data_IF_552141054584
#
_entry.id   IF_552141054584
#
_cell.length_a   1.000
_cell.length_b   1.000
_cell.length_c   1.000
_cell.angle_alpha   90.00
_cell.angle_beta   90.00
_cell.angle_gamma   90.00
#
_symmetry.space_group_name_H-M   'P 1'
#
loop_
_entity.id
_entity.type
_entity.pdbx_description
1 polymer ?
#
# COMPACT_ATOMS: atom_id res chain seq x y z
N UNK A 1 14.28 -21.59 -5.23
CA UNK A 1 12.64 -22.16 -4.89
C UNK A 1 12.82 -20.56 -4.07
N UNK A 2 11.77 -19.94 -4.63
CA UNK A 2 11.28 -18.34 -3.96
C UNK A 2 10.30 -18.88 -2.71
N UNK A 3 11.13 -17.54 -1.52
CA UNK A 3 11.24 -17.60 -0.29
C UNK A 3 9.14 -17.36 -0.17
N UNK A 4 8.63 -17.45 -0.63
CA UNK A 4 7.35 -17.33 -0.86
C UNK A 4 6.11 -18.06 -0.51
N UNK A 5 6.76 -19.63 -0.02
CA UNK A 5 5.99 -20.53 -0.51
C UNK A 5 4.60 -20.74 0.47
N UNK A 6 5.07 -20.34 1.71
CA UNK A 6 4.27 -20.79 3.14
C UNK A 6 2.84 -19.34 2.86
N UNK A 7 1.69 -19.96 2.78
CA UNK A 7 0.59 -18.81 3.23
C UNK A 7 0.39 -18.34 4.34
N UNK A 8 0.41 -18.99 4.95
CA UNK A 8 0.76 -18.87 6.71
C UNK A 8 2.26 -17.53 6.74
N UNK A 9 2.97 -17.84 6.21
CA UNK A 9 4.49 -16.64 6.73
C UNK A 9 4.03 -15.36 6.60
N UNK A 10 4.89 -14.57 7.72
CA UNK A 10 4.85 -13.20 7.33
C UNK A 10 4.26 -11.94 6.42
N UNK A 11 5.09 -12.58 5.37
CA UNK A 11 5.26 -11.94 3.85
C UNK A 11 4.01 -12.19 3.25
N UNK A 12 3.57 -13.62 3.46
CA UNK A 12 2.24 -13.83 2.40
C UNK A 12 1.17 -13.55 3.32
N UNK A 13 1.26 -13.04 4.40
CA UNK A 13 0.12 -12.87 5.47
C UNK A 13 0.02 -10.30 4.99
N UNK A 14 1.15 -10.49 5.52
CA UNK A 14 1.17 -8.90 4.68
C UNK A 14 0.72 -8.35 2.86
N UNK A 15 1.62 -9.64 2.13
CA UNK A 15 0.86 -9.23 1.24
C UNK A 15 -0.72 -9.76 0.92
N UNK A 16 -1.34 -10.41 1.43
CA UNK A 16 -2.65 -10.77 1.60
C UNK A 16 -3.66 -9.69 2.33
N UNK A 17 -2.55 -8.98 3.27
CA UNK A 17 -3.35 -7.48 3.52
C UNK A 17 -3.38 -6.49 2.65
N UNK A 18 -2.66 -6.36 1.67
CA UNK A 18 -2.27 -5.18 0.65
C UNK A 18 -1.50 -3.98 1.62
N UNK A 19 -0.73 -4.89 2.72
CA UNK A 19 -0.08 -3.93 3.80
C UNK A 19 1.58 -3.46 3.08
N UNK A 20 2.36 -4.58 2.11
CA UNK A 20 3.09 -4.32 1.22
C UNK A 20 2.84 -4.99 0.21
N UNK A 21 3.80 -4.46 -1.05
CA UNK A 21 3.79 -4.76 -2.43
C UNK A 21 4.64 -5.60 -2.45
N UNK A 22 4.46 -6.65 -3.52
CA UNK A 22 5.08 -7.78 -3.96
C UNK A 22 6.90 -7.10 -3.75
N UNK A 23 7.01 -6.11 -5.12
CA UNK A 23 8.03 -5.46 -4.89
C UNK A 23 8.89 -4.89 -3.22
N UNK A 24 8.44 -4.34 -2.83
CA UNK A 24 8.74 -4.00 -0.97
C UNK A 24 9.26 -5.46 -0.85
N UNK A 25 8.19 -6.18 -0.87
CA UNK A 25 8.80 -7.69 0.23
C UNK A 25 10.01 -8.11 -0.72
N UNK A 26 10.14 -7.73 -1.70
CA UNK A 26 11.28 -8.49 -2.52
C UNK A 26 12.63 -8.01 -2.38
N UNK A 27 12.63 -6.38 -2.48
CA UNK A 27 13.67 -5.70 -2.02
C UNK A 27 14.02 -5.96 -0.35
N UNK A 28 12.78 -6.07 0.71
CA UNK A 28 12.99 -6.36 1.79
C UNK A 28 13.83 -7.87 2.24
N UNK A 29 13.40 -8.69 1.69
CA UNK A 29 14.28 -10.12 1.67
C UNK A 29 15.66 -9.97 1.30
N UNK A 30 15.64 -9.09 -0.07
CA UNK A 30 16.94 -9.22 -0.52
C UNK A 30 18.08 -8.71 0.39
N UNK A 31 17.69 -7.58 0.82
CA UNK A 31 18.54 -6.71 2.13
C UNK A 31 18.61 -7.45 3.44
N UNK A 32 17.78 -8.24 3.92
CA UNK A 32 17.60 -9.23 4.67
C UNK A 32 19.23 -10.24 4.83
N UNK A 33 18.89 -10.28 3.91
CA UNK A 33 20.09 -11.35 3.23
C UNK A 33 21.08 -10.93 2.87
N UNK A 34 21.50 -9.85 3.12
CA UNK A 34 22.67 -9.17 3.24
C UNK A 34 22.72 -8.77 4.42
N UNK A 35 22.09 -8.36 5.83
CA UNK A 35 22.00 -8.57 6.81
C UNK A 35 22.28 -9.47 7.57
N UNK A 36 22.96 -9.72 8.73
CA UNK A 36 23.18 -11.12 9.37
C UNK A 36 21.68 -11.62 10.10
N UNK A 37 21.79 -13.10 9.68
CA UNK A 37 21.04 -13.94 9.39
C UNK A 37 19.20 -13.66 10.70
N UNK A 38 19.85 -13.41 11.32
CA UNK A 38 18.91 -12.97 12.48
C UNK A 38 17.88 -11.74 12.62
N UNK A 39 18.29 -10.86 11.31
CA UNK A 39 17.20 -9.63 10.95
C UNK A 39 15.90 -10.18 10.66
N UNK A 40 14.81 -9.83 11.97
CA UNK A 40 13.33 -10.05 11.57
C UNK A 40 12.86 -9.27 10.54
N UNK A 41 12.52 -9.60 8.77
CA UNK A 41 11.53 -9.30 8.34
C UNK A 41 10.42 -7.95 8.49
N UNK A 42 10.22 -8.73 9.35
CA UNK A 42 8.53 -7.70 10.06
C UNK A 42 9.07 -6.65 10.77
N UNK A 43 10.29 -6.49 11.22
CA UNK A 43 10.66 -5.09 11.73
C UNK A 43 11.18 -4.57 10.97
N UNK A 44 12.54 -5.13 9.73
CA UNK A 44 12.54 -4.53 8.67
C UNK A 44 11.63 -3.83 7.49
N UNK A 45 10.50 -4.51 7.65
CA UNK A 45 8.97 -3.57 6.91
C UNK A 45 8.53 -2.51 7.12
N UNK A 46 8.55 -2.97 9.11
CA UNK A 46 8.47 -1.40 9.33
C UNK A 46 9.40 0.02 9.41
N UNK A 47 10.23 -0.76 9.70
CA UNK A 47 11.56 0.74 9.76
C UNK A 47 11.52 1.43 8.15
N UNK A 48 11.73 0.38 7.23
CA UNK A 48 11.50 1.37 6.13
C UNK A 48 10.25 1.79 5.19
N UNK A 49 9.17 1.82 6.65
CA UNK A 49 7.74 2.10 6.00
C UNK A 49 7.23 1.63 5.25
N UNK A 50 6.84 0.74 5.17
CA UNK A 50 6.49 -0.69 4.39
C UNK A 50 5.18 -0.62 4.48
N UNK A 51 4.89 -0.93 6.25
CA UNK A 51 3.74 -1.53 6.62
C UNK A 51 3.99 -0.53 8.16
N UNK A 52 3.09 -0.75 8.44
CA UNK A 52 2.57 -0.25 9.74
C UNK A 52 2.92 -0.63 11.03
N UNK A 53 3.29 -0.07 12.36
CA UNK A 53 3.00 -1.21 13.44
C UNK A 53 1.68 -1.82 13.46
N UNK A 54 0.48 -1.29 13.69
CA UNK A 54 -0.76 -1.69 13.45
C UNK A 54 -1.19 -2.98 12.52
N UNK A 55 -0.46 -2.65 11.06
CA UNK A 55 -0.31 -3.19 10.10
C UNK A 55 0.00 -4.59 10.51
N UNK A 56 1.16 -4.68 11.03
CA UNK A 56 2.36 -5.76 11.07
C UNK A 56 1.55 -6.27 12.62
N UNK A 57 1.37 -5.84 13.61
CA UNK A 57 0.55 -6.83 14.70
C UNK A 57 -0.86 -7.14 14.18
N UNK A 58 -1.39 -6.37 13.54
CA UNK A 58 -2.46 -7.80 12.55
C UNK A 58 -2.16 -8.57 11.98
N UNK A 59 -0.99 -8.93 11.27
CA UNK A 59 -0.37 -10.19 11.07
C UNK A 59 0.08 -11.00 11.60
N UNK A 60 0.76 -10.65 12.53
CA UNK A 60 1.17 -11.66 14.19
C UNK A 60 -0.55 -12.52 14.02
N UNK A 61 -0.87 -11.70 14.69
CA UNK A 61 -2.32 -12.17 15.17
C UNK A 61 -2.97 -13.32 14.48
N UNK A 62 -2.91 -12.85 13.07
CA UNK A 62 -3.57 -13.44 11.84
C UNK A 62 -2.60 -15.20 11.62
N UNK A 63 -1.44 -14.73 11.43
CA UNK A 63 -0.50 -15.60 11.60
C UNK A 63 -0.44 -16.93 12.48
N UNK A 64 -0.61 -16.20 13.92
CA UNK A 64 -0.89 -17.48 15.05
C UNK A 64 -2.12 -17.96 14.77
N UNK A 65 -3.12 -17.29 14.18
CA UNK A 65 -4.39 -17.91 14.43
C UNK A 65 -4.11 -19.28 13.42
N UNK A 66 -3.86 -18.83 12.10
CA UNK A 66 -4.04 -19.70 10.93
C UNK A 66 -2.42 -20.66 11.41
N UNK A 67 -1.63 -20.97 11.67
CA UNK A 67 -0.58 -22.33 12.35
C UNK A 67 -1.38 -22.90 13.49
N UNK A 68 -1.80 -21.79 14.97
CA UNK A 68 -2.08 -22.84 16.12
C UNK A 68 -3.54 -22.68 15.81
N UNK A 69 -4.45 -22.40 15.85
CA UNK A 69 -5.79 -22.03 16.08
C UNK A 69 -6.80 -23.40 15.26
N UNK A 70 -7.77 -23.90 15.93
CA UNK A 70 -8.83 -24.57 15.79
C UNK A 70 -9.71 -24.02 14.18
N UNK A 71 -10.42 -24.19 13.96
CA UNK A 71 -11.34 -24.19 12.45
C UNK A 71 -11.75 -22.81 13.19
N UNK A 72 -12.42 -22.19 13.80
CA UNK A 72 -13.34 -20.82 14.15
C UNK A 72 -12.04 -20.02 13.93
N UNK A 73 -10.95 -20.19 14.53
CA UNK A 73 -9.67 -19.10 14.92
C UNK A 73 -8.59 -18.92 13.46
N UNK A 74 -9.30 -19.56 12.96
CA UNK A 74 -8.70 -19.53 11.24
C UNK A 74 -9.59 -19.17 10.19
N UNK A 75 -10.28 -19.48 10.83
CA UNK A 75 -11.72 -18.46 9.81
C UNK A 75 -11.87 -17.08 10.42
N UNK A 76 -11.78 -16.35 12.06
CA UNK A 76 -11.21 -15.36 12.14
C UNK A 76 -10.18 -14.84 11.94
N UNK A 77 -9.08 -15.63 11.49
CA UNK A 77 -7.72 -14.60 11.15
C UNK A 77 -7.98 -14.44 9.59
N UNK A 78 -8.42 -15.27 8.58
CA UNK A 78 -9.00 -14.69 6.89
C UNK A 78 -9.69 -13.75 6.99
N UNK A 79 -11.06 -13.75 7.91
CA UNK A 79 -11.70 -12.27 8.20
C UNK A 79 -11.30 -11.17 8.45
N UNK A 80 -10.12 -11.26 9.63
CA UNK A 80 -9.44 -9.96 9.95
C UNK A 80 -8.52 -9.66 8.21
N UNK A 81 -7.71 -10.68 7.77
CA UNK A 81 -6.94 -10.41 6.84
C UNK A 81 -7.77 -9.64 5.25
N UNK A 82 -9.08 -10.12 5.11
CA UNK A 82 -9.85 -9.33 4.19
C UNK A 82 -10.37 -8.03 4.77
N UNK A 83 -10.90 -7.99 6.32
CA UNK A 83 -11.01 -6.38 6.53
C UNK A 83 -9.77 -5.82 6.66
N UNK A 84 -8.64 -6.11 6.68
CA UNK A 84 -7.49 -4.77 6.82
C UNK A 84 -7.26 -4.91 5.21
N UNK A 85 -7.95 -5.85 4.32
CA UNK A 85 -7.26 -5.41 2.97
C UNK A 85 -8.49 -4.57 2.21
N UNK A 86 -9.88 -4.52 2.95
CA UNK A 86 -11.08 -3.71 2.82
C UNK A 86 -10.68 -1.96 3.05
N UNK A 87 -10.18 -1.85 4.57
CA UNK A 87 -9.85 -0.65 4.57
C UNK A 87 -8.89 0.20 3.79
N UNK A 88 -7.74 -0.64 3.59
CA UNK A 88 -7.46 0.31 2.46
C UNK A 88 -7.35 0.49 1.05
N UNK A 89 -8.40 -0.42 1.03
CA UNK A 89 -9.11 0.22 -0.49
C UNK A 89 -10.31 1.01 -0.17
N UNK A 90 -10.91 1.74 0.81
CA UNK A 90 -11.49 2.34 1.33
C UNK A 90 -10.88 3.91 1.30
N UNK A 91 -9.10 3.99 1.57
CA UNK A 91 -8.87 5.22 1.65
C UNK A 91 -8.14 5.41 -0.25
N UNK A 92 -7.90 4.25 0.06
CA UNK A 92 -7.18 4.24 -2.24
C UNK A 92 -8.74 4.86 -2.99
N UNK A 93 -9.49 4.55 -2.77
CA UNK A 93 -11.03 5.09 -2.87
C UNK A 93 -11.45 6.11 -3.13
N UNK A 94 -11.33 6.28 -1.62
CA UNK A 94 -11.73 8.20 -1.57
C UNK A 94 -10.56 8.88 -1.68
N UNK A 95 -8.96 8.65 -2.17
CA UNK A 95 -8.37 9.13 -2.75
C UNK A 95 -7.97 9.60 -4.18
N UNK A 96 -8.77 8.24 -4.80
CA UNK A 96 -8.70 8.48 -6.33
C UNK A 96 -10.34 9.40 -6.56
N UNK A 97 -11.58 9.59 -5.72
CA UNK A 97 -12.80 9.96 -6.05
C UNK A 97 -12.37 11.38 -5.39
N UNK A 98 -11.35 11.91 -4.43
CA UNK A 98 -10.75 13.28 -4.70
C UNK A 98 -9.90 13.83 -5.48
N UNK A 99 -9.36 13.29 -6.38
CA UNK A 99 -8.64 13.61 -7.14
C UNK A 99 -9.42 13.46 -8.92
N UNK A 100 -10.22 12.72 -8.85
CA UNK A 100 -11.47 13.03 -10.45
C UNK A 100 -12.01 13.89 -9.91
N UNK A 101 -12.64 14.32 -8.88
CA UNK A 101 -13.30 15.33 -8.69
C UNK A 101 -12.69 16.69 -8.79
N UNK A 102 -11.44 16.92 -8.38
CA UNK A 102 -10.36 18.21 -8.93
C UNK A 102 -9.95 18.19 -10.36
N UNK A 103 -10.25 17.03 -10.90
CA UNK A 103 -10.10 17.16 -12.68
C UNK A 103 -11.26 17.57 -13.54
N UNK A 104 -12.44 16.97 -12.40
CA UNK A 104 -13.37 17.95 -12.90
C UNK A 104 -13.65 19.10 -12.89
N UNK A 105 -13.34 19.38 -11.97
CA UNK A 105 -13.45 20.91 -11.49
C UNK A 105 -12.28 22.12 -12.58
N UNK A 106 -10.79 21.28 -12.55
CA UNK A 106 -10.14 21.99 -13.56
C UNK A 106 -10.62 22.06 -15.09
N UNK A 107 -11.28 20.98 -15.68
CA UNK A 107 -11.85 21.15 -16.44
C UNK A 107 -12.92 22.24 -16.76
N UNK A 108 -14.05 21.96 -15.49
CA UNK A 108 -15.23 22.81 -15.74
C UNK A 108 -14.43 24.51 -15.45
N UNK A 109 -13.24 24.88 -15.03
CA UNK A 109 -13.09 25.31 -14.87
C UNK A 109 -12.45 26.41 -16.53
N UNK A 110 -11.55 25.74 -16.78
CA UNK A 110 -10.97 25.54 -18.02
C UNK A 110 -11.89 25.11 -18.98
N UNK A 111 -12.82 26.04 -19.72
CA UNK A 111 -13.22 26.28 -20.96
C UNK A 111 -13.07 26.94 -21.76
N UNK A 112 -13.36 26.78 -23.00
CA UNK A 112 -12.61 27.64 -24.37
C UNK A 112 -12.69 29.45 -23.74
N UNK A 113 -13.87 29.68 -22.59
CA UNK A 113 -13.46 31.11 -22.50
C UNK A 113 -11.97 31.62 -21.40
N UNK A 114 -11.73 30.43 -20.55
CA UNK A 114 -10.51 30.07 -20.13
C UNK A 114 -9.47 29.08 -20.21
N UNK A 115 -8.34 29.30 -21.24
CA UNK A 115 -7.67 28.32 -21.35
C UNK A 115 -6.93 28.51 -20.49
N UNK A 116 -6.64 26.64 -20.02
CA UNK A 116 -5.06 26.22 -19.39
C UNK A 116 -4.20 27.66 -19.08
N UNK A 117 -3.51 27.85 -18.24
CA UNK A 117 -2.25 28.90 -18.04
C UNK A 117 -1.18 27.75 -18.82
N UNK A 118 -0.81 27.77 -19.91
CA UNK A 118 0.06 26.87 -20.61
C UNK A 118 1.50 27.99 -20.24
N UNK A 119 2.79 27.63 -20.48
CA UNK A 119 3.72 28.05 -20.95
C UNK A 119 4.34 28.94 -21.99
N UNK A 120 3.44 28.47 -22.86
CA UNK A 120 3.28 29.49 -23.89
C UNK A 120 2.64 30.68 -23.46
N UNK A 121 1.08 30.78 -22.72
CA UNK A 121 0.45 31.92 -23.00
C UNK A 121 1.02 32.71 -22.13
N UNK A 122 1.78 32.39 -20.61
CA UNK A 122 2.82 33.03 -20.34
C UNK A 122 3.93 33.66 -21.05
N UNK A 123 4.55 33.05 -21.66
CA UNK A 123 5.57 33.64 -22.92
C UNK A 123 5.18 34.48 -23.74
N UNK A 124 4.09 34.52 -24.28
CA UNK A 124 3.00 35.76 -25.15
C UNK A 124 2.33 37.07 -24.40
N UNK A 125 2.41 36.57 -22.95
CA UNK A 125 1.86 37.69 -21.91
C UNK A 125 3.10 38.40 -21.97
N UNK A 126 4.28 37.75 -21.42
CA UNK A 126 5.66 38.81 -21.40
C UNK A 126 6.13 39.12 -21.96
N UNK A 127 5.90 39.00 -23.66
CA UNK A 127 6.57 40.04 -24.81
C UNK A 127 5.38 40.93 -25.16
N UNK A 128 4.40 40.87 -24.30
CA UNK A 128 3.64 42.54 -24.67
C UNK A 128 3.45 43.31 -24.19
N UNK A 129 4.11 43.04 -22.60
CA UNK A 129 3.86 43.79 -21.58
C UNK A 129 5.36 44.64 -21.79
#
# INVERSE_FOLDING_TARGET
>A
MSPTHDPTSIGAILLSMGAVTPAQLEETIHEQRQLREDAMLGKLLVAKGYCTAAQFDVAIAAQKGLREGGPERRAMAVANISIARSRRHSVIETRQRIIEKGNQVVRTVTSDEYPAITPEIIAKAAQEA
#
